data_IF_907648040978
#
_entry.id   IF_907648040978
#
_cell.length_a   1.000
_cell.length_b   1.000
_cell.length_c   1.000
_cell.angle_alpha   90.00
_cell.angle_beta   90.00
_cell.angle_gamma   90.00
#
_symmetry.space_group_name_H-M   'P 1'
#
loop_
_entity.id
_entity.type
_entity.pdbx_description
1 polymer ?
#
# COMPACT_ATOMS: atom_id res chain seq x y z
N UNK A 1 -22.28 7.54 62.55
CA UNK A 1 -22.23 7.49 61.05
C UNK A 1 -21.91 8.59 60.18
N UNK A 2 -21.29 9.86 60.80
CA UNK A 2 -19.86 10.60 60.16
C UNK A 2 -19.40 9.84 60.11
N UNK A 3 -18.83 8.77 60.44
CA UNK A 3 -17.02 8.12 60.32
C UNK A 3 -17.66 7.01 59.17
N UNK A 4 -18.61 6.33 59.45
CA UNK A 4 -19.04 5.32 58.09
C UNK A 4 -18.73 5.98 56.50
N UNK A 5 -19.55 6.81 56.55
CA UNK A 5 -19.51 7.92 55.18
C UNK A 5 -18.30 8.40 54.66
N UNK A 6 -17.55 8.83 55.62
CA UNK A 6 -16.09 9.21 55.55
C UNK A 6 -15.20 8.33 54.64
N UNK A 7 -15.28 6.81 55.36
CA UNK A 7 -14.94 5.90 55.06
C UNK A 7 -15.21 4.55 53.84
N UNK A 8 -16.44 5.19 52.95
CA UNK A 8 -17.07 4.52 52.24
C UNK A 8 -16.54 5.55 51.01
N UNK A 9 -16.32 6.55 51.82
CA UNK A 9 -15.77 8.22 50.46
C UNK A 9 -14.12 7.83 50.30
N UNK A 10 -13.56 7.43 51.45
CA UNK A 10 -12.44 7.22 50.99
C UNK A 10 -11.88 5.94 50.33
N UNK A 11 -12.96 4.94 50.52
CA UNK A 11 -12.69 3.42 49.94
C UNK A 11 -12.86 3.90 48.34
N UNK A 12 -14.20 4.46 48.16
CA UNK A 12 -14.70 4.63 46.46
C UNK A 12 -13.51 5.49 46.11
N UNK A 13 -13.22 6.64 46.70
CA UNK A 13 -11.94 7.97 46.04
C UNK A 13 -10.62 7.29 45.87
N UNK A 14 -10.26 6.03 46.52
CA UNK A 14 -9.30 5.16 46.15
C UNK A 14 -9.50 4.02 45.15
N UNK A 15 -10.26 3.57 44.87
CA UNK A 15 -10.73 2.92 43.95
C UNK A 15 -11.05 3.18 42.56
N UNK A 16 -11.61 5.18 42.54
CA UNK A 16 -11.45 5.39 41.66
C UNK A 16 -10.11 5.82 40.83
N UNK A 17 -9.18 6.20 41.98
CA UNK A 17 -7.79 6.67 41.89
C UNK A 17 -6.98 5.46 41.48
N UNK A 18 -7.08 4.16 41.74
CA UNK A 18 -6.62 2.71 41.30
C UNK A 18 -7.13 2.68 39.84
N UNK A 19 -8.45 2.73 39.58
CA UNK A 19 -8.68 2.33 38.10
C UNK A 19 -7.96 3.11 36.88
N UNK A 20 -8.32 4.77 37.53
CA UNK A 20 -7.58 5.68 36.49
C UNK A 20 -5.95 5.59 36.40
N UNK A 21 -5.34 5.10 37.38
CA UNK A 21 -3.96 4.82 36.98
C UNK A 21 -3.67 3.22 36.46
N UNK A 22 -4.79 2.14 36.33
CA UNK A 22 -4.65 1.23 35.44
C UNK A 22 -5.12 1.29 33.97
N UNK A 23 -6.07 2.22 34.10
CA UNK A 23 -6.73 2.80 32.77
C UNK A 23 -5.50 3.41 32.02
N UNK A 24 -4.38 4.45 32.40
CA UNK A 24 -3.76 5.42 31.85
C UNK A 24 -2.22 4.17 32.42
N UNK A 25 -1.97 2.98 32.66
CA UNK A 25 -0.95 1.89 32.47
C UNK A 25 -1.23 1.21 30.89
N UNK A 26 -2.31 0.80 30.59
CA UNK A 26 -3.24 -0.11 29.68
C UNK A 26 -2.86 0.62 28.34
N UNK A 27 -3.48 2.31 28.50
CA UNK A 27 -2.62 2.97 27.48
C UNK A 27 -1.05 3.49 26.95
N UNK A 28 -0.41 3.21 28.47
CA UNK A 28 0.95 3.56 27.81
C UNK A 28 1.34 2.21 27.02
N UNK A 29 0.96 0.59 27.79
CA UNK A 29 1.72 -0.63 27.09
C UNK A 29 1.01 -0.39 25.70
N UNK A 30 -0.72 0.09 25.30
CA UNK A 30 -0.91 0.22 23.79
C UNK A 30 0.45 1.16 22.77
N UNK A 31 0.58 1.82 23.32
CA UNK A 31 1.29 2.81 23.17
C UNK A 31 2.43 2.54 22.79
N UNK A 32 3.07 2.28 23.49
CA UNK A 32 4.26 1.30 23.30
C UNK A 32 4.31 -0.12 22.28
N UNK A 33 3.51 -0.71 22.42
CA UNK A 33 3.30 -1.98 21.34
C UNK A 33 2.45 -1.02 20.10
N UNK A 34 2.11 -0.12 19.53
CA UNK A 34 2.24 0.87 18.38
C UNK A 34 3.22 0.78 17.93
N UNK A 35 4.16 1.47 18.73
CA UNK A 35 6.16 1.83 18.58
C UNK A 35 6.44 0.81 17.82
N UNK A 36 6.48 -0.23 18.59
CA UNK A 36 6.77 -1.55 18.45
C UNK A 36 6.67 -1.97 16.75
N UNK A 37 5.25 -1.85 16.69
CA UNK A 37 4.61 -2.24 15.55
C UNK A 37 5.07 -1.23 13.95
N UNK A 38 5.40 -0.07 14.79
CA UNK A 38 6.16 0.93 13.55
C UNK A 38 7.49 0.17 13.07
N UNK A 39 8.09 0.01 14.42
CA UNK A 39 9.74 -0.19 14.12
C UNK A 39 9.98 -1.85 13.87
N UNK A 40 8.76 -2.87 13.85
CA UNK A 40 9.03 -4.11 12.88
C UNK A 40 8.47 -4.06 11.49
N UNK A 41 7.39 -2.95 10.71
CA UNK A 41 6.79 -2.38 9.82
C UNK A 41 8.62 -1.94 8.64
N UNK A 42 9.05 -1.13 9.56
CA UNK A 42 10.36 -0.66 9.31
C UNK A 42 11.17 -1.48 9.19
N UNK A 43 12.05 -2.39 9.71
CA UNK A 43 12.82 -3.44 9.91
C UNK A 43 12.25 -4.65 9.00
N UNK A 44 11.18 -4.88 8.50
CA UNK A 44 10.44 -5.64 6.95
C UNK A 44 10.54 -4.92 6.08
N UNK A 45 10.25 -3.30 6.02
CA UNK A 45 10.43 -2.63 4.78
C UNK A 45 12.44 -2.74 4.53
N UNK A 46 12.99 -2.32 5.38
CA UNK A 46 14.26 -2.57 5.10
C UNK A 46 15.20 -3.91 4.76
N UNK A 47 14.36 -4.96 5.20
CA UNK A 47 14.69 -6.32 4.79
C UNK A 47 14.28 -5.95 2.94
N UNK A 48 13.04 -5.94 2.60
CA UNK A 48 12.63 -6.01 1.57
C UNK A 48 13.14 -5.27 0.59
N UNK A 49 13.84 -4.26 0.38
CA UNK A 49 14.64 -3.44 -0.18
C UNK A 49 15.94 -4.51 -0.36
N UNK A 50 16.80 -5.04 0.81
CA UNK A 50 17.91 -5.95 1.03
C UNK A 50 17.46 -7.55 0.38
N UNK A 51 16.20 -7.91 -0.06
CA UNK A 51 15.56 -9.11 -0.24
C UNK A 51 15.91 -9.44 -1.87
N UNK A 52 16.89 -10.71 -1.61
CA UNK A 52 17.03 -11.20 -3.15
C UNK A 52 15.55 -11.44 -3.85
N UNK A 53 14.85 -11.05 -4.74
CA UNK A 53 13.69 -11.18 -5.28
C UNK A 53 13.63 -12.11 -6.63
N UNK A 54 12.96 -12.98 -7.36
CA UNK A 54 12.93 -13.54 -8.58
C UNK A 54 12.49 -12.69 -9.10
N UNK A 55 12.45 -11.67 -10.35
CA UNK A 55 11.75 -10.94 -11.29
C UNK A 55 11.02 -11.89 -11.62
N UNK A 56 9.78 -11.72 -10.77
CA UNK A 56 8.22 -12.24 -11.19
C UNK A 56 7.98 -11.80 -12.97
N UNK A 57 8.23 -10.23 -12.97
CA UNK A 57 7.41 -9.73 -14.17
C UNK A 57 8.84 -10.17 -15.29
N UNK A 58 10.31 -10.61 -15.00
CA UNK A 58 11.10 -11.17 -15.81
C UNK A 58 10.29 -12.37 -16.23
N UNK A 59 10.01 -13.11 -15.58
CA UNK A 59 9.08 -14.65 -16.36
C UNK A 59 7.90 -13.93 -17.39
N UNK A 60 7.21 -12.97 -16.87
CA UNK A 60 6.20 -12.32 -17.69
C UNK A 60 6.91 -11.61 -18.93
N UNK A 61 8.24 -10.92 -18.92
CA UNK A 61 8.66 -10.36 -19.88
C UNK A 61 9.39 -11.41 -20.99
N UNK A 62 10.12 -12.44 -20.71
CA UNK A 62 10.39 -13.40 -21.23
C UNK A 62 9.68 -14.10 -22.19
N UNK A 63 8.08 -14.57 -21.54
CA UNK A 63 7.48 -15.06 -22.42
C UNK A 63 6.63 -14.33 -23.08
N UNK A 64 6.03 -12.53 -22.81
CA UNK A 64 6.00 -11.58 -24.06
C UNK A 64 6.93 -11.53 -24.94
N UNK A 65 8.40 -11.70 -24.75
CA UNK A 65 9.06 -11.79 -25.74
C UNK A 65 9.25 -12.66 -26.67
N UNK A 66 9.05 -14.18 -25.92
CA UNK A 66 8.83 -15.37 -26.68
C UNK A 66 7.56 -15.33 -27.87
N UNK A 67 6.18 -14.66 -27.43
CA UNK A 67 5.33 -14.57 -27.63
C UNK A 67 5.76 -13.56 -29.29
N UNK A 68 6.30 -12.64 -29.01
CA UNK A 68 6.56 -11.70 -29.96
C UNK A 68 7.45 -12.25 -31.33
N UNK A 69 8.33 -12.78 -30.43
CA UNK A 69 9.65 -13.91 -30.99
C UNK A 69 8.72 -15.13 -32.00
N UNK A 70 7.83 -15.60 -31.69
CA UNK A 70 6.87 -16.80 -32.60
C UNK A 70 6.18 -16.04 -33.34
N UNK A 71 5.54 -15.06 -33.05
CA UNK A 71 4.64 -14.03 -33.89
C UNK A 71 5.16 -13.55 -35.50
N UNK A 72 6.88 -12.93 -35.10
CA UNK A 72 7.83 -12.66 -36.05
C UNK A 72 8.03 -13.48 -36.91
N UNK A 73 8.21 -15.02 -36.21
CA UNK A 73 8.64 -16.11 -36.98
C UNK A 73 8.00 -16.89 -38.02
N UNK A 74 6.61 -16.69 -37.49
CA UNK A 74 5.21 -17.60 -38.01
C UNK A 74 5.30 -16.04 -39.52
N UNK A 75 5.37 -14.61 -39.53
CA UNK A 75 6.00 -13.51 -40.67
C UNK A 75 6.39 -14.06 -41.48
N UNK A 76 7.99 -14.44 -40.72
CA UNK A 76 8.87 -14.80 -41.85
C UNK A 76 8.72 -16.12 -42.39
N UNK A 77 8.10 -17.06 -41.69
CA UNK A 77 7.74 -18.48 -42.52
C UNK A 77 6.80 -18.37 -43.71
N UNK A 78 6.17 -17.47 -43.90
CA UNK A 78 4.70 -17.19 -44.41
C UNK A 78 5.36 -16.44 -45.91
N UNK A 79 6.59 -15.54 -45.29
CA UNK A 79 7.59 -14.73 -46.78
C UNK A 79 7.96 -15.71 -47.35
N UNK A 80 8.93 -17.20 -46.64
CA UNK A 80 9.76 -18.25 -47.48
C UNK A 80 9.14 -19.22 -48.44
N UNK A 81 7.75 -19.36 -47.33
CA UNK A 81 6.79 -20.01 -48.31
C UNK A 81 5.96 -19.25 -50.02
N UNK A 82 6.07 -18.10 -49.77
CA UNK A 82 5.58 -17.36 -51.05
C UNK A 82 7.10 -16.72 -51.74
N UNK A 83 8.05 -17.48 -51.42
CA UNK A 83 9.17 -17.08 -52.34
C UNK A 83 9.54 -18.43 -52.98
N UNK A 84 8.79 -20.00 -52.65
CA UNK A 84 8.63 -20.70 -53.75
C UNK A 84 7.47 -20.90 -54.82
N UNK A 85 6.86 -19.91 -54.82
CA UNK A 85 6.58 -19.53 -55.79
C UNK A 85 7.02 -18.34 -57.16
N UNK A 86 7.81 -18.41 -56.67
CA UNK A 86 8.72 -17.28 -57.38
C UNK A 86 10.26 -17.91 -57.98
N UNK A 87 10.16 -18.96 -58.46
CA UNK A 87 11.16 -19.80 -59.33
C UNK A 87 10.81 -19.16 -60.40
N UNK A 88 9.80 -18.81 -60.40
CA UNK A 88 9.74 -17.85 -62.40
C UNK A 88 9.79 -16.30 -62.70
N UNK A 89 10.13 -15.11 -61.57
CA UNK A 89 10.12 -14.01 -61.47
C UNK A 89 11.44 -13.57 -60.91
N UNK A 90 12.52 -12.78 -61.84
CA UNK A 90 13.16 -11.81 -61.45
C UNK A 90 13.37 -11.51 -60.46
N UNK A 91 14.71 -11.43 -59.82
CA UNK A 91 15.57 -10.55 -58.60
C UNK A 91 15.68 -9.21 -58.41
N UNK A 92 14.87 -8.72 -59.65
CA UNK A 92 14.40 -6.78 -59.44
C UNK A 92 14.41 -6.43 -57.93
N UNK A 93 14.93 -5.71 -57.37
CA UNK A 93 14.18 -4.71 -56.89
C UNK A 93 12.62 -4.18 -56.80
N UNK A 94 12.07 -4.99 -56.25
CA UNK A 94 10.63 -4.75 -55.96
C UNK A 94 9.20 -5.59 -57.00
N UNK A 95 10.07 -6.71 -56.99
CA UNK A 95 9.26 -8.55 -57.35
C UNK A 95 9.20 -8.92 -56.02
N UNK A 96 8.09 -9.66 -55.70
CA UNK A 96 7.64 -10.40 -54.59
C UNK A 96 8.63 -11.09 -54.07
N UNK A 97 9.90 -11.56 -54.60
CA UNK A 97 11.65 -11.81 -54.30
C UNK A 97 12.34 -10.77 -53.76
N UNK A 98 12.39 -9.78 -54.44
CA UNK A 98 12.68 -8.50 -53.88
C UNK A 98 12.62 -8.19 -52.50
N UNK A 99 11.02 -7.97 -51.75
CA UNK A 99 10.26 -7.88 -50.95
C UNK A 99 10.28 -8.85 -50.09
N UNK A 100 10.90 -10.06 -50.35
CA UNK A 100 10.80 -11.23 -49.16
C UNK A 100 12.23 -10.78 -49.10
N UNK A 101 13.33 -10.36 -49.68
CA UNK A 101 14.89 -10.64 -49.21
C UNK A 101 14.75 -8.97 -48.35
N UNK A 102 13.95 -7.90 -48.48
CA UNK A 102 14.13 -6.84 -47.60
C UNK A 102 13.21 -7.20 -46.31
N UNK A 103 12.15 -7.97 -46.55
CA UNK A 103 11.66 -8.49 -45.27
C UNK A 103 12.49 -9.49 -44.37
N UNK A 104 13.34 -10.37 -44.97
CA UNK A 104 13.51 -11.20 -44.66
C UNK A 104 15.08 -10.24 -44.32
N UNK A 105 15.48 -9.88 -44.39
CA UNK A 105 17.01 -8.95 -43.58
C UNK A 105 16.46 -8.25 -42.64
N UNK A 106 15.24 -7.47 -42.41
CA UNK A 106 14.63 -6.57 -41.26
C UNK A 106 14.42 -7.95 -40.55
N UNK A 107 13.59 -8.82 -40.69
CA UNK A 107 12.76 -9.81 -40.12
C UNK A 107 14.57 -10.44 -38.78
N UNK A 108 15.16 -10.49 -39.56
CA UNK A 108 16.87 -10.94 -38.87
C UNK A 108 17.25 -10.07 -37.98
N UNK A 109 17.22 -8.84 -37.94
CA UNK A 109 17.65 -7.90 -37.05
C UNK A 109 16.14 -7.60 -36.12
N UNK A 110 15.33 -7.82 -36.06
CA UNK A 110 14.38 -8.10 -35.45
C UNK A 110 14.44 -9.49 -34.21
N UNK A 111 14.87 -10.54 -35.12
CA UNK A 111 15.15 -11.78 -34.75
C UNK A 111 16.37 -12.03 -33.74
N UNK A 112 17.29 -11.04 -34.18
CA UNK A 112 18.79 -11.06 -33.19
C UNK A 112 18.23 -10.21 -32.29
N UNK A 113 17.83 -9.12 -32.11
CA UNK A 113 17.45 -8.40 -31.04
C UNK A 113 16.57 -8.98 -29.96
N UNK A 114 15.55 -9.46 -30.42
CA UNK A 114 14.51 -10.57 -29.74
C UNK A 114 15.30 -11.82 -28.80
N UNK A 115 16.13 -11.94 -29.66
CA UNK A 115 17.12 -13.20 -29.19
C UNK A 115 18.27 -13.02 -28.69
N UNK A 116 19.11 -11.89 -28.32
CA UNK A 116 19.65 -11.09 -27.47
C UNK A 116 18.94 -10.56 -26.21
N UNK A 117 17.65 -9.78 -26.68
CA UNK A 117 16.87 -9.89 -25.16
C UNK A 117 16.58 -11.03 -24.50
N UNK A 118 16.10 -12.12 -25.31
CA UNK A 118 15.62 -13.64 -24.62
C UNK A 118 16.43 -13.86 -23.96
N UNK A 119 17.62 -14.31 -24.38
CA UNK A 119 18.80 -14.20 -23.77
C UNK A 119 19.19 -13.77 -22.43
N UNK A 120 19.40 -12.17 -22.62
CA UNK A 120 19.53 -11.28 -21.49
C UNK A 120 17.85 -11.81 -20.08
N UNK A 121 16.87 -11.62 -20.50
CA UNK A 121 15.74 -11.83 -19.77
C UNK A 121 15.75 -13.38 -18.56
N UNK A 122 16.19 -13.73 -19.84
CA UNK A 122 16.76 -16.00 -19.28
C UNK A 122 17.56 -15.59 -18.24
N UNK A 123 18.46 -14.94 -18.48
CA UNK A 123 19.70 -14.85 -17.41
C UNK A 123 19.22 -13.99 -16.49
N UNK A 124 18.84 -12.97 -16.79
CA UNK A 124 17.92 -12.38 -15.67
C UNK A 124 17.02 -12.81 -14.58
N UNK A 125 16.06 -13.78 -14.99
CA UNK A 125 15.07 -14.40 -14.78
C UNK A 125 15.04 -15.09 -13.58
N UNK A 126 16.05 -15.65 -13.80
CA UNK A 126 16.73 -16.72 -12.22
C UNK A 126 17.70 -16.18 -11.90
N UNK A 127 18.35 -14.94 -11.81
CA UNK A 127 19.26 -14.52 -11.02
C UNK A 127 18.32 -13.23 -10.29
N UNK A 128 18.74 -13.88 -8.61
CA UNK A 128 18.30 -12.91 -7.63
C UNK A 128 19.05 -11.84 -7.37
N UNK A 129 18.00 -10.91 -7.04
CA UNK A 129 18.69 -8.97 -7.14
C UNK A 129 17.98 -8.37 -6.17
N UNK A 130 18.27 -7.39 -5.80
CA UNK A 130 17.94 -6.47 -4.80
C UNK A 130 16.87 -5.42 -5.61
N UNK A 131 16.58 -4.40 -4.86
CA UNK A 131 15.37 -3.45 -5.45
C UNK A 131 16.19 -2.39 -6.80
N UNK A 132 17.66 -2.08 -6.63
CA UNK A 132 18.39 -1.49 -7.93
C UNK A 132 17.99 -2.22 -8.79
N UNK A 133 18.42 -3.38 -8.58
CA UNK A 133 18.35 -4.67 -10.22
C UNK A 133 17.46 -4.92 -10.34
N UNK A 134 16.48 -4.78 -10.10
CA UNK A 134 14.96 -4.78 -10.52
C UNK A 134 14.48 -3.51 -11.42
N UNK A 135 15.31 -2.13 -10.56
CA UNK A 135 15.04 -0.90 -11.98
C UNK A 135 15.92 -1.05 -12.67
N UNK A 136 17.08 -1.19 -12.64
CA UNK A 136 17.68 -1.64 -14.15
C UNK A 136 17.02 -2.74 -14.82
N UNK A 137 16.80 -3.95 -14.73
CA UNK A 137 15.97 -4.56 -15.52
C UNK A 137 14.60 -3.95 -16.04
N UNK A 138 13.84 -3.41 -15.56
CA UNK A 138 12.78 -2.75 -16.11
C UNK A 138 13.13 -1.85 -17.10
N UNK A 139 14.18 -0.71 -16.78
CA UNK A 139 14.64 -0.01 -17.41
C UNK A 139 15.08 -0.66 -18.89
N UNK A 140 15.86 -1.61 -18.67
CA UNK A 140 16.51 -2.36 -20.14
C UNK A 140 15.37 -3.03 -21.01
N UNK A 141 14.16 -3.51 -20.41
CA UNK A 141 13.22 -4.02 -20.57
C UNK A 141 11.88 -2.40 -21.21
N UNK A 142 12.39 -1.62 -21.30
CA UNK A 142 11.67 -0.31 -21.20
C UNK A 142 12.06 -0.30 -22.89
N UNK A 143 13.51 0.20 -22.83
CA UNK A 143 14.65 1.21 -23.94
C UNK A 143 14.67 -0.37 -25.19
N UNK A 144 14.57 -1.75 -24.66
CA UNK A 144 14.21 -3.24 -25.53
C UNK A 144 12.90 -2.68 -26.35
N UNK A 145 11.79 -2.55 -25.68
CA UNK A 145 10.46 -2.70 -26.51
C UNK A 145 10.35 -1.35 -27.33
N UNK A 146 10.76 -0.54 -26.84
CA UNK A 146 11.32 0.76 -27.60
C UNK A 146 12.04 0.89 -28.84
N UNK A 147 12.88 -0.03 -28.98
CA UNK A 147 13.68 -0.38 -30.06
C UNK A 147 13.26 -1.50 -31.25
N UNK A 148 12.05 -2.25 -30.64
CA UNK A 148 11.70 -3.15 -31.57
C UNK A 148 10.28 -2.21 -31.99
N UNK A 149 9.37 -1.39 -31.06
CA UNK A 149 8.50 -0.57 -31.89
C UNK A 149 9.29 0.28 -33.02
N UNK A 150 10.30 0.51 -32.89
CA UNK A 150 10.64 1.74 -33.64
C UNK A 150 10.81 0.65 -35.27
N UNK A 151 11.99 -0.64 -34.60
CA UNK A 151 12.43 -1.10 -35.77
C UNK A 151 10.90 -1.96 -36.35
N UNK A 152 10.27 -2.07 -36.01
CA UNK A 152 8.98 -2.76 -36.65
C UNK A 152 8.48 -1.89 -37.54
N UNK A 153 7.92 -0.24 -36.51
CA UNK A 153 7.58 0.58 -37.45
C UNK A 153 8.61 1.10 -38.61
N UNK A 154 9.73 0.99 -38.79
CA UNK A 154 10.44 0.71 -39.79
C UNK A 154 10.50 0.02 -41.40
N UNK A 155 10.04 -1.28 -40.69
CA UNK A 155 9.60 -2.72 -41.78
C UNK A 155 8.24 -2.14 -42.02
N UNK A 156 7.20 -1.60 -41.18
CA UNK A 156 6.31 -1.34 -41.91
C UNK A 156 6.41 -0.22 -43.31
N UNK A 157 7.11 0.71 -42.89
CA UNK A 157 7.40 1.87 -43.88
C UNK A 157 8.02 1.42 -45.03
N UNK A 158 8.71 0.84 -44.76
CA UNK A 158 9.49 -0.05 -46.44
C UNK A 158 8.65 -0.91 -46.91
N UNK A 159 8.29 -2.12 -46.32
CA UNK A 159 7.11 -2.56 -46.98
C UNK A 159 5.67 -2.05 -47.74
N UNK A 160 5.40 -0.95 -46.91
CA UNK A 160 4.18 -0.02 -47.45
C UNK A 160 4.35 0.46 -48.99
N UNK A 161 5.84 1.24 -48.60
CA UNK A 161 6.68 1.72 -49.71
C UNK A 161 6.64 1.11 -51.26
N UNK A 162 6.57 0.09 -50.75
CA UNK A 162 6.85 -1.14 -51.92
C UNK A 162 5.79 -1.59 -52.40
N UNK A 163 4.95 -1.84 -51.81
CA UNK A 163 3.15 -2.60 -51.77
C UNK A 163 2.23 -0.86 -52.58
N UNK A 164 2.84 0.45 -52.44
CA UNK A 164 2.44 0.90 -53.10
C UNK A 164 2.72 1.30 -54.70
N UNK A 165 4.36 1.29 -54.49
CA UNK A 165 4.99 1.16 -56.44
C UNK A 165 4.60 -0.04 -56.77
N UNK A 166 4.36 -1.34 -56.00
CA UNK A 166 4.33 -2.51 -57.25
C UNK A 166 2.77 -3.08 -56.99
N UNK A 167 1.66 -2.05 -56.47
CA UNK A 167 0.36 -2.44 -56.31
C UNK A 167 0.11 -3.85 -55.22
N UNK A 168 0.97 -4.11 -53.97
CA UNK A 168 0.65 -5.39 -53.77
C UNK A 168 0.61 -5.46 -52.08
N UNK A 169 0.16 -6.09 -51.85
CA UNK A 169 -0.91 -6.47 -50.20
C UNK A 169 -0.33 -7.27 -49.41
N UNK A 170 0.55 -8.29 -49.93
CA UNK A 170 0.42 -9.92 -49.22
C UNK A 170 1.02 -9.65 -47.60
N UNK A 171 1.68 -8.92 -47.15
CA UNK A 171 1.74 -8.57 -45.81
C UNK A 171 1.67 -8.01 -44.93
N UNK A 172 0.19 -6.94 -45.36
CA UNK A 172 0.34 -5.94 -44.83
C UNK A 172 -0.38 -5.90 -43.28
N UNK A 173 -1.25 -7.46 -43.37
CA UNK A 173 -2.16 -7.66 -41.81
C UNK A 173 -0.82 -8.36 -41.31
N UNK A 174 0.00 -9.11 -41.53
CA UNK A 174 1.31 -9.11 -40.46
C UNK A 174 1.72 -8.72 -39.72
N UNK A 175 2.58 -7.47 -40.43
CA UNK A 175 3.14 -6.69 -40.15
C UNK A 175 2.35 -5.23 -39.60
N UNK A 176 1.20 -4.90 -39.67
CA UNK A 176 0.42 -4.36 -38.69
C UNK A 176 -0.20 -4.60 -37.38
N UNK A 177 -0.30 -6.20 -37.52
CA UNK A 177 -0.62 -7.26 -36.11
C UNK A 177 0.81 -6.66 -35.57
N UNK A 178 2.14 -7.00 -36.35
CA UNK A 178 3.45 -7.19 -35.25
C UNK A 178 3.52 -5.33 -34.23
N UNK A 179 3.28 -4.74 -35.04
CA UNK A 179 3.09 -2.83 -34.99
C UNK A 179 2.24 -3.30 -33.48
N UNK A 180 1.32 -3.88 -33.43
CA UNK A 180 -0.13 -3.81 -32.73
C UNK A 180 0.72 -4.34 -31.38
N UNK A 181 1.31 -5.54 -31.89
CA UNK A 181 2.00 -6.52 -30.85
C UNK A 181 3.11 -5.67 -29.49
N UNK A 182 3.99 -4.63 -30.74
CA UNK A 182 4.93 -4.30 -30.14
C UNK A 182 4.65 -2.53 -29.40
N UNK A 183 3.46 -2.16 -29.66
CA UNK A 183 3.26 -1.45 -29.17
C UNK A 183 2.96 -1.55 -27.37
N UNK A 184 1.40 -2.66 -27.43
CA UNK A 184 1.54 -3.20 -26.03
C UNK A 184 2.49 -3.69 -25.42
N UNK A 185 3.85 -4.10 -26.31
CA UNK A 185 4.65 -4.60 -25.08
C UNK A 185 5.25 -3.43 -24.38
N UNK A 186 5.77 -2.36 -25.21
CA UNK A 186 6.19 -0.87 -24.62
C UNK A 186 5.15 -0.69 -23.41
N UNK A 187 3.51 -0.29 -23.85
CA UNK A 187 3.50 -0.25 -23.04
C UNK A 187 2.94 -0.91 -21.62
N UNK A 188 3.19 -2.06 -21.67
CA UNK A 188 3.31 -2.82 -20.52
C UNK A 188 4.50 -2.31 -19.92
N UNK A 189 6.21 -2.39 -20.62
CA UNK A 189 7.19 -2.09 -20.27
C UNK A 189 7.30 -0.92 -19.78
N UNK A 190 6.58 0.40 -19.98
CA UNK A 190 6.58 1.49 -19.15
C UNK A 190 5.85 1.47 -18.10
N UNK A 191 4.91 0.65 -17.84
CA UNK A 191 3.93 0.23 -16.90
C UNK A 191 4.74 0.01 -15.73
N UNK A 192 5.43 -1.18 -15.88
CA UNK A 192 6.78 -2.23 -15.34
C UNK A 192 7.04 -1.16 -15.03
N UNK A 193 7.84 -0.18 -15.63
CA UNK A 193 9.05 0.45 -15.08
C UNK A 193 8.32 1.55 -14.17
N UNK A 194 7.26 2.13 -14.33
CA UNK A 194 6.72 2.76 -13.34
C UNK A 194 6.58 2.24 -12.13
N UNK A 195 5.74 1.07 -11.91
CA UNK A 195 5.33 0.26 -10.83
C UNK A 195 6.85 0.08 -10.52
N UNK A 196 7.99 -0.64 -10.45
CA UNK A 196 9.11 -0.47 -9.92
C UNK A 196 10.14 0.77 -9.24
N UNK A 197 9.28 1.80 -10.44
CA UNK A 197 10.15 3.00 -9.93
C UNK A 197 9.51 3.59 -8.47
N UNK A 198 8.23 3.21 -8.78
CA UNK A 198 6.86 3.91 -7.42
C UNK A 198 7.41 3.09 -6.31
N UNK A 199 7.67 1.77 -6.24
CA UNK A 199 8.29 0.63 -5.90
C UNK A 199 9.58 1.20 -4.99
N UNK A 200 10.33 1.64 -5.66
CA UNK A 200 11.65 2.14 -5.09
C UNK A 200 11.99 3.64 -4.38
N UNK A 201 10.71 4.04 -5.21
CA UNK A 201 10.93 5.33 -3.73
C UNK A 201 9.70 5.11 -2.92
N UNK A 202 8.50 4.20 -2.71
CA UNK A 202 8.10 3.69 -1.35
C UNK A 202 9.20 3.34 -0.49
N UNK A 203 10.06 2.31 -0.85
CA UNK A 203 10.70 1.64 -0.14
C UNK A 203 12.07 2.37 -0.23
N UNK A 204 12.59 3.52 -0.32
CA UNK A 204 13.56 4.55 0.20
C UNK A 204 13.77 4.14 1.35
N UNK A 205 14.94 4.73 1.87
CA UNK A 205 15.29 4.73 3.15
C UNK A 205 14.45 5.74 3.83
N UNK A 206 14.48 7.10 2.82
CA UNK A 206 13.53 8.59 3.26
C UNK A 206 12.26 7.99 3.49
N UNK A 207 11.60 7.23 2.40
CA UNK A 207 10.25 7.21 2.61
C UNK A 207 9.86 6.25 3.91
N UNK A 208 10.76 5.48 4.27
CA UNK A 208 10.24 4.18 4.85
C UNK A 208 10.60 5.08 6.66
N UNK A 209 11.43 6.00 6.64
CA UNK A 209 11.53 6.42 7.95
C UNK A 209 10.71 7.68 7.99
N UNK A 210 9.99 8.77 7.40
CA UNK A 210 9.03 9.34 7.06
C UNK A 210 8.12 8.71 7.87
N UNK A 211 7.62 7.61 7.00
CA UNK A 211 6.10 6.83 7.63
C UNK A 211 6.48 6.33 9.19
N UNK A 212 7.54 6.05 9.49
CA UNK A 212 8.05 5.39 10.77
C UNK A 212 8.10 6.40 11.47
N UNK A 213 8.19 7.52 11.17
CA UNK A 213 8.35 9.00 12.50
C UNK A 213 6.24 9.46 12.36
N UNK A 214 6.12 9.31 10.95
CA UNK A 214 4.46 9.42 11.49
C UNK A 214 3.78 8.40 11.79
N UNK A 215 3.91 7.56 12.00
CA UNK A 215 3.62 6.17 13.14
C UNK A 215 3.65 6.52 14.38
N UNK A 216 4.94 6.82 14.68
CA UNK A 216 5.25 7.24 16.13
C UNK A 216 4.92 8.79 16.20
N UNK A 217 4.05 9.71 15.45
CA UNK A 217 3.58 10.66 15.60
C UNK A 217 2.00 10.68 16.61
N UNK A 218 1.35 9.51 15.53
CA UNK A 218 0.16 8.82 15.85
C UNK A 218 0.09 8.43 16.64
N UNK A 219 0.69 7.54 17.05
CA UNK A 219 0.73 6.94 18.43
C UNK A 219 1.24 8.07 19.68
N UNK A 220 1.91 8.60 19.72
CA UNK A 220 1.93 9.93 20.80
C UNK A 220 0.80 10.93 21.25
N UNK A 221 0.25 11.31 19.38
CA UNK A 221 -1.00 11.99 19.08
C UNK A 221 -1.96 11.03 20.06
N UNK A 222 -2.31 10.14 19.68
CA UNK A 222 -3.16 9.09 20.47
C UNK A 222 -3.05 8.74 22.05
N UNK A 223 -1.80 8.94 22.36
CA UNK A 223 -1.65 8.89 23.74
C UNK A 223 -2.28 10.15 24.48
N UNK A 224 -2.21 11.26 23.93
CA UNK A 224 -2.35 12.62 24.17
C UNK A 224 -3.78 12.74 24.27
N UNK A 225 -4.29 12.47 22.94
CA UNK A 225 -6.00 12.43 23.26
C UNK A 225 -6.83 11.63 24.20
N UNK A 226 -6.44 10.00 24.03
CA UNK A 226 -7.16 9.20 25.14
C UNK A 226 -7.10 9.42 26.75
N UNK A 227 -5.53 10.36 27.01
CA UNK A 227 -5.19 10.89 28.21
C UNK A 227 -6.34 11.89 28.58
N UNK A 228 -6.69 13.03 28.16
CA UNK A 228 -7.24 14.23 28.06
C UNK A 228 -8.96 13.38 28.47
N UNK A 229 -9.37 12.50 27.61
CA UNK A 229 -10.99 11.56 27.40
C UNK A 229 -10.64 11.43 29.20
N UNK A 230 -9.90 10.23 29.42
CA UNK A 230 -9.79 9.47 30.42
C UNK A 230 -9.79 10.55 31.69
N UNK A 231 -9.04 11.36 31.98
CA UNK A 231 -8.83 12.62 33.16
C UNK A 231 -10.36 13.32 32.86
N UNK A 232 -10.69 13.93 31.53
CA UNK A 232 -11.98 14.34 31.79
C UNK A 232 -13.43 13.57 32.33
N UNK A 233 -13.43 12.12 31.81
CA UNK A 233 -14.51 11.24 32.86
C UNK A 233 -13.52 11.35 34.34
N UNK A 234 -12.93 11.00 34.75
CA UNK A 234 -12.54 10.88 36.05
C UNK A 234 -12.51 12.31 37.06
N UNK A 235 -12.87 13.63 36.38
CA UNK A 235 -13.20 14.76 36.83
C UNK A 235 -14.38 15.00 37.09
N UNK A 236 -15.38 14.34 35.88
CA UNK A 236 -16.39 14.76 36.31
C UNK A 236 -17.15 13.72 37.01
N UNK A 237 -16.70 12.54 37.25
CA UNK A 237 -16.71 11.54 38.42
C UNK A 237 -16.75 12.32 39.74
N UNK A 238 -15.31 12.59 39.73
CA UNK A 238 -14.92 12.92 41.05
C UNK A 238 -15.76 14.49 41.60
N UNK A 239 -16.45 15.34 40.38
CA UNK A 239 -17.26 16.47 40.03
C UNK A 239 -18.83 15.61 41.06
N UNK A 240 -19.27 14.45 40.59
CA UNK A 240 -20.71 14.10 41.00
C UNK A 240 -20.27 13.46 42.11
N UNK A 241 -19.63 12.98 42.72
CA UNK A 241 -19.41 12.55 43.96
C UNK A 241 -19.09 13.77 44.95
N UNK A 242 -18.47 14.79 44.79
CA UNK A 242 -19.09 16.14 45.61
C UNK A 242 -19.89 16.78 45.44
N UNK A 243 -21.15 16.58 44.45
CA UNK A 243 -22.70 16.90 44.66
C UNK A 243 -23.15 16.05 45.39
N UNK A 244 -23.02 14.94 45.36
CA UNK A 244 -23.63 13.55 46.13
C UNK A 244 -23.84 13.56 47.83
N UNK A 245 -21.98 14.09 47.76
CA UNK A 245 -21.58 14.15 49.55
C UNK A 245 -22.28 15.72 49.86
N UNK A 246 -22.34 16.69 49.27
CA UNK A 246 -23.03 18.28 49.94
C UNK A 246 -24.59 17.39 49.80
N UNK A 247 -25.01 16.86 49.08
CA UNK A 247 -26.41 16.30 49.37
C UNK A 247 -26.73 15.64 50.10
N UNK A 248 -25.58 14.48 50.82
CA UNK A 248 -26.62 13.54 51.78
C UNK A 248 -25.99 14.14 53.08
N UNK A 249 -25.06 14.95 53.04
CA UNK A 249 -24.56 16.11 53.97
C UNK A 249 -25.77 16.84 54.37
N UNK A 250 -26.53 17.45 53.42
CA UNK A 250 -27.51 18.46 53.71
C UNK A 250 -29.14 17.47 54.53
N UNK A 251 -29.42 16.40 53.86
CA UNK A 251 -30.13 15.38 54.03
C UNK A 251 -29.90 15.09 55.88
N UNK A 252 -28.73 14.69 56.27
CA UNK A 252 -28.23 14.45 57.25
C UNK A 252 -28.50 15.71 58.04
N UNK A 253 -28.19 16.44 58.05
CA UNK A 253 -28.23 18.09 59.45
C UNK A 253 -30.02 17.86 58.79
N UNK A 254 -30.48 18.16 57.95
CA UNK A 254 -31.75 18.56 58.02
C UNK A 254 -32.81 17.41 58.96
N UNK A 255 -32.27 15.76 58.92
CA UNK A 255 -32.84 14.58 59.61
C UNK A 255 -32.81 15.14 61.36
N UNK A 256 -31.18 15.27 61.50
CA UNK A 256 -30.97 15.70 62.64
C UNK A 256 -31.42 16.65 63.55
N UNK A 257 -31.51 17.60 62.51
CA UNK A 257 -32.55 19.06 62.86
C UNK A 257 -34.11 18.58 63.19
N UNK A 258 -34.37 17.81 62.43
CA UNK A 258 -35.89 17.22 62.90
C UNK A 258 -35.95 16.38 64.09
N UNK A 259 -34.87 15.57 63.83
CA UNK A 259 -35.08 14.95 65.54
C UNK A 259 -34.59 15.33 66.92
N UNK A 260 -33.61 16.84 66.35
CA UNK A 260 -33.71 18.07 67.98
C UNK A 260 -34.80 18.64 68.13
N UNK A 261 -35.61 19.00 66.86
CA UNK A 261 -36.98 19.40 67.55
C UNK A 261 -38.01 18.60 68.03
N UNK A 262 -38.43 16.99 67.44
CA UNK A 262 -38.61 16.24 68.03
C UNK A 262 -38.52 16.05 69.32
N UNK A 263 -37.44 15.88 69.90
CA UNK A 263 -36.97 15.83 71.22
C UNK A 263 -36.89 17.02 71.76
N UNK A 264 -36.95 18.12 71.43
CA UNK A 264 -37.63 19.07 72.02
C UNK A 264 -39.11 19.12 72.62
N UNK A 265 -39.91 18.86 71.98
CA UNK A 265 -41.25 18.67 71.64
C UNK A 265 -41.71 17.83 72.57
N UNK A 266 -40.84 16.31 72.73
CA UNK A 266 -40.98 15.40 73.84
C UNK A 266 -40.43 15.51 74.80
N UNK A 267 -39.65 17.04 75.38
CA UNK A 267 -39.23 17.31 76.55
C UNK A 267 -40.01 18.35 77.11
N UNK A 268 -40.47 19.17 76.16
CA UNK A 268 -42.05 19.74 76.39
C UNK A 268 -42.83 19.27 76.89
N UNK A 269 -43.62 18.56 76.36
CA UNK A 269 -44.29 17.42 76.63
C UNK A 269 -44.35 17.00 78.45
N UNK A 270 -43.25 16.30 78.48
CA UNK A 270 -42.79 15.71 79.52
C UNK A 270 -43.00 17.19 80.66
N UNK A 271 -42.50 18.41 80.31
CA UNK A 271 -42.89 19.05 81.48
C UNK A 271 -44.28 19.73 81.44
N UNK A 272 -45.16 19.64 80.73
CA UNK A 272 -47.04 19.80 80.93
C UNK A 272 -47.17 18.94 81.29
N UNK A 273 -46.83 17.51 81.21
CA UNK A 273 -47.52 16.21 81.83
C UNK A 273 -47.13 16.16 83.17
N UNK A 274 -46.02 16.40 83.75
CA UNK A 274 -45.33 16.45 85.03
C UNK A 274 -45.91 17.52 86.30
N UNK A 275 -46.98 18.64 85.60
CA UNK A 275 -47.45 19.36 86.50
C UNK A 275 -46.95 20.34 86.93
N UNK A 276 -45.32 21.06 86.20
CA UNK A 276 -44.69 22.07 86.94
C UNK A 276 -45.53 23.40 86.27
N UNK A 277 -46.09 24.37 86.88
CA UNK A 277 -46.60 25.57 86.23
C UNK A 277 -45.52 26.42 85.72
N UNK A 278 -45.86 27.07 84.66
CA UNK A 278 -44.82 28.13 84.68
C UNK A 278 -43.98 29.19 85.39
#
# INVERSE_FOLDING_TARGET
>A
MKKILLLVYLLSYDVAASTLREDLAQLSETVVQMKHQADEVRKQSYAQTLVKKIWPSAVEARDRLKVFHTAAEKVRLIAYKNMRFEGMMNRRPGSLYGLSELAEEKYSGLTSTVMWALSVATRASNKATNLSGELDRAKAAKDWALRILQTTDHVRAKIYLKNVIYNLSFYKKDVDKSIKDAATLRTWAVRELSRISDLVEYLSSDNIEKRHILAYKVADDYLADQTEVIMEIYEEIDRQYKIREKKILSEVNFSMDQARILQLNVNMMEKFSTGLEI
#
